data_IF_509292241349
#
_entry.id   IF_509292241349
#
_cell.length_a   1.000
_cell.length_b   1.000
_cell.length_c   1.000
_cell.angle_alpha   90.00
_cell.angle_beta   90.00
_cell.angle_gamma   90.00
#
_symmetry.space_group_name_H-M   'P 1'
#
loop_
_entity.id
_entity.type
_entity.pdbx_description
1 polymer ?
#
# COMPACT_ATOMS: atom_id res chain seq x y z
N UNK A 1 -16.49 -48.12 35.79
CA UNK A 1 -15.70 -46.82 35.95
C UNK A 1 -14.65 -47.32 34.50
N UNK A 2 -14.84 -46.62 33.35
CA UNK A 2 -14.24 -46.70 32.54
C UNK A 2 -12.52 -45.34 32.63
N UNK A 3 -11.69 -45.74 32.55
CA UNK A 3 -10.39 -44.47 32.88
C UNK A 3 -10.30 -43.93 31.50
N UNK A 4 -10.09 -42.52 31.27
CA UNK A 4 -10.21 -41.73 31.22
C UNK A 4 -9.09 -41.67 30.08
N UNK A 5 -8.59 -41.98 28.65
CA UNK A 5 -7.55 -41.68 28.29
C UNK A 5 -6.70 -40.36 28.05
N UNK A 6 -5.26 -41.03 28.59
CA UNK A 6 -4.31 -39.51 28.35
C UNK A 6 -4.38 -38.22 27.27
N UNK A 7 -4.94 -37.10 28.02
CA UNK A 7 -5.17 -36.09 26.73
C UNK A 7 -3.39 -36.14 26.02
N UNK A 8 -3.68 -36.15 25.01
CA UNK A 8 -2.35 -36.21 23.77
C UNK A 8 -1.75 -33.85 23.98
N UNK A 9 -0.54 -34.41 24.19
CA UNK A 9 -0.33 -32.33 24.06
C UNK A 9 -0.40 -31.90 23.07
N UNK A 10 -1.20 -30.82 22.91
CA UNK A 10 -1.18 -30.06 21.91
C UNK A 10 0.01 -29.18 21.43
N UNK A 11 0.73 -30.20 20.50
CA UNK A 11 1.67 -29.39 19.76
C UNK A 11 1.40 -27.81 19.30
N UNK A 12 2.35 -27.30 19.85
CA UNK A 12 2.89 -25.74 19.75
C UNK A 12 3.05 -25.29 18.28
N UNK A 13 2.47 -24.67 18.15
CA UNK A 13 3.05 -23.41 16.39
C UNK A 13 3.57 -24.03 15.53
N UNK A 14 3.07 -24.49 14.57
CA UNK A 14 4.42 -25.20 13.35
C UNK A 14 4.59 -24.21 12.81
N UNK A 15 6.40 -23.32 12.86
CA UNK A 15 7.26 -22.85 12.00
C UNK A 15 6.42 -23.32 10.60
N UNK A 16 6.51 -22.18 9.68
CA UNK A 16 6.60 -22.26 8.69
C UNK A 16 7.41 -23.41 7.49
N UNK A 17 6.46 -24.34 7.72
CA UNK A 17 7.10 -25.36 6.61
C UNK A 17 6.96 -25.46 5.31
N UNK A 18 8.53 -24.98 4.53
CA UNK A 18 8.17 -24.87 3.62
C UNK A 18 8.06 -26.02 2.63
N UNK A 19 6.97 -26.32 2.32
CA UNK A 19 6.49 -27.65 1.61
C UNK A 19 5.82 -27.47 0.35
N UNK A 20 7.33 -27.59 -0.90
CA UNK A 20 6.99 -27.02 -2.16
C UNK A 20 5.60 -27.86 -2.68
N UNK A 21 4.80 -26.56 -3.03
CA UNK A 21 3.87 -26.86 -4.05
C UNK A 21 4.10 -27.33 -5.45
N UNK A 22 4.05 -28.69 -5.44
CA UNK A 22 4.22 -28.75 -6.95
C UNK A 22 3.01 -28.56 -7.95
N UNK A 23 3.67 -26.95 -8.75
CA UNK A 23 2.86 -26.72 -9.86
C UNK A 23 1.90 -27.47 -10.40
N UNK A 24 0.60 -26.76 -10.36
CA UNK A 24 -0.33 -27.53 -11.52
C UNK A 24 -0.17 -26.02 -12.68
N UNK A 25 0.37 -26.48 -13.47
CA UNK A 25 -0.24 -25.66 -14.31
C UNK A 25 -1.41 -24.95 -14.96
N UNK A 26 -1.81 -23.83 -14.42
CA UNK A 26 -2.88 -23.13 -14.91
C UNK A 26 -2.70 -22.32 -16.52
N UNK A 27 -2.65 -22.86 -17.28
CA UNK A 27 -2.79 -21.82 -19.01
C UNK A 27 -3.61 -20.91 -18.37
N UNK A 28 -3.64 -19.43 -18.08
CA UNK A 28 -4.27 -18.41 -18.42
C UNK A 28 -4.51 -18.30 -19.78
N UNK A 29 -5.27 -18.43 -20.44
CA UNK A 29 -5.95 -17.80 -21.72
C UNK A 29 -6.65 -16.55 -21.58
N UNK A 30 -5.91 -15.75 -22.10
CA UNK A 30 -6.19 -14.27 -22.93
C UNK A 30 -7.08 -14.57 -23.57
N UNK A 31 -7.98 -13.92 -23.72
CA UNK A 31 -9.03 -13.65 -24.98
C UNK A 31 -8.69 -12.30 -25.22
N UNK A 32 -8.92 -12.07 -26.72
CA UNK A 32 -8.92 -10.80 -27.37
C UNK A 32 -10.06 -10.58 -28.12
N UNK A 33 -11.15 -9.72 -28.03
CA UNK A 33 -11.81 -9.17 -28.70
C UNK A 33 -12.22 -7.83 -28.52
N UNK A 34 -12.52 -6.96 -29.13
CA UNK A 34 -12.17 -6.35 -30.74
C UNK A 34 -12.48 -4.87 -30.69
N UNK A 35 -11.54 -4.50 -31.48
CA UNK A 35 -11.90 -3.11 -31.84
C UNK A 35 -13.02 -2.39 -32.34
N UNK A 36 -13.63 -1.29 -32.47
CA UNK A 36 -14.32 -0.26 -33.39
C UNK A 36 -13.90 1.43 -32.83
N UNK A 37 -13.41 2.43 -34.21
CA UNK A 37 -13.90 3.46 -33.72
C UNK A 37 -14.00 3.60 -35.11
N UNK A 38 -14.57 5.13 -35.25
CA UNK A 38 -14.75 5.90 -34.56
C UNK A 38 -16.29 6.93 -35.00
N UNK A 39 -16.38 8.00 -33.96
CA UNK A 39 -17.30 9.14 -34.82
C UNK A 39 -16.40 10.24 -35.02
N UNK A 40 -16.64 11.00 -35.99
CA UNK A 40 -15.61 12.13 -36.48
C UNK A 40 -17.24 12.69 -37.22
N UNK A 41 -17.25 14.09 -36.44
CA UNK A 41 -18.35 15.10 -36.81
C UNK A 41 -18.15 16.70 -35.82
N UNK A 42 -17.28 16.89 -35.82
CA UNK A 42 -17.12 18.52 -36.23
C UNK A 42 -18.61 19.15 -36.41
N UNK A 43 -18.70 19.72 -35.04
CA UNK A 43 -19.13 21.40 -34.89
C UNK A 43 -18.80 22.34 -33.90
N UNK A 44 -18.55 23.60 -33.96
CA UNK A 44 -18.02 24.94 -33.51
C UNK A 44 -19.11 25.22 -32.67
N UNK A 45 -19.54 25.07 -31.27
CA UNK A 45 -20.69 26.12 -31.36
C UNK A 45 -19.89 26.96 -29.54
N UNK A 46 -20.41 28.04 -30.02
CA UNK A 46 -19.73 29.77 -29.83
C UNK A 46 -19.58 29.68 -28.39
N UNK A 47 -18.49 30.63 -27.75
CA UNK A 47 -18.12 30.91 -25.84
C UNK A 47 -18.98 31.85 -26.07
N UNK A 48 -19.56 32.15 -24.86
CA UNK A 48 -20.06 33.23 -23.91
C UNK A 48 -19.03 33.77 -23.50
N UNK A 49 -19.52 34.96 -23.42
CA UNK A 49 -18.52 36.04 -22.92
C UNK A 49 -18.22 36.05 -21.33
N UNK A 50 -17.16 36.32 -21.13
CA UNK A 50 -16.70 36.97 -19.29
C UNK A 50 -17.74 37.81 -19.01
N UNK A 51 -18.81 37.55 -17.77
CA UNK A 51 -19.40 38.70 -17.45
C UNK A 51 -18.29 38.87 -16.13
N UNK A 52 -17.61 39.95 -16.11
CA UNK A 52 -16.93 40.34 -14.96
C UNK A 52 -17.99 40.38 -13.26
N UNK A 53 -17.34 40.15 -12.15
CA UNK A 53 -17.79 39.82 -10.95
C UNK A 53 -16.82 40.44 -10.06
N UNK A 54 -16.47 41.71 -9.52
CA UNK A 54 -15.41 42.41 -8.81
C UNK A 54 -15.11 41.11 -7.84
N UNK A 55 -14.02 41.58 -7.45
CA UNK A 55 -13.37 41.10 -6.31
C UNK A 55 -13.34 41.70 -4.81
N UNK A 56 -13.32 41.54 -4.55
CA UNK A 56 -14.13 42.06 -2.77
C UNK A 56 -12.60 41.55 -2.64
N UNK A 57 -11.82 42.47 -2.15
CA UNK A 57 -10.50 42.87 -1.78
C UNK A 57 -10.68 42.65 -0.40
N UNK A 58 -10.07 41.03 0.56
CA UNK A 58 -9.65 40.63 1.75
C UNK A 58 -8.50 41.82 1.73
N UNK A 59 -8.45 42.41 2.77
CA UNK A 59 -7.23 42.85 3.28
C UNK A 59 -6.48 41.83 3.69
N UNK A 60 -4.87 42.18 3.35
CA UNK A 60 -3.53 41.88 3.75
C UNK A 60 -3.53 42.52 5.32
N UNK A 61 -3.18 41.69 6.08
CA UNK A 61 -3.17 42.03 7.40
C UNK A 61 -1.86 41.07 7.82
N UNK A 62 -0.37 41.54 7.87
CA UNK A 62 0.77 41.00 9.42
C UNK A 62 0.87 39.64 9.55
N UNK A 63 1.41 39.09 9.25
CA UNK A 63 2.81 39.08 10.01
C UNK A 63 3.69 37.26 9.04
N UNK A 64 4.47 38.32 8.48
CA UNK A 64 6.29 37.46 7.86
C UNK A 64 6.99 37.36 9.39
N UNK A 65 6.12 36.73 10.43
CA UNK A 65 7.07 36.66 11.82
C UNK A 65 8.16 35.75 11.65
N UNK A 66 9.33 35.83 12.14
CA UNK A 66 10.47 35.13 12.02
C UNK A 66 10.34 33.63 12.37
N UNK A 67 9.91 32.86 12.08
CA UNK A 67 9.73 31.18 13.07
C UNK A 67 10.87 31.25 13.73
N UNK A 68 10.98 31.22 14.91
CA UNK A 68 12.07 31.15 15.85
C UNK A 68 13.02 29.47 15.67
N UNK A 69 13.99 29.74 15.47
CA UNK A 69 14.95 28.52 14.82
C UNK A 69 14.55 27.49 15.93
N UNK A 70 14.30 26.25 15.52
CA UNK A 70 14.07 24.96 16.52
C UNK A 70 15.34 25.03 17.76
N UNK A 71 15.14 25.03 18.91
CA UNK A 71 15.70 24.73 19.68
C UNK A 71 16.54 23.57 19.97
N UNK A 72 17.92 23.75 20.10
CA UNK A 72 18.95 23.15 19.44
C UNK A 72 19.06 21.69 20.40
N UNK A 73 18.31 21.77 21.50
CA UNK A 73 18.24 20.86 22.50
C UNK A 73 17.03 19.72 22.63
N UNK A 74 16.25 19.33 21.62
CA UNK A 74 15.70 17.99 21.90
C UNK A 74 16.33 17.37 21.44
N UNK A 75 16.28 15.79 21.81
CA UNK A 75 17.28 14.60 22.04
C UNK A 75 15.90 13.76 20.99
N UNK A 76 15.89 14.23 19.31
CA UNK A 76 14.28 13.63 18.58
C UNK A 76 15.16 12.47 18.59
N UNK A 77 14.05 11.87 19.57
CA UNK A 77 14.03 10.42 19.31
C UNK A 77 13.68 10.15 18.01
N UNK A 78 14.52 9.66 17.10
CA UNK A 78 14.27 9.81 15.83
C UNK A 78 13.69 8.26 15.27
N UNK A 79 12.15 8.23 15.99
CA UNK A 79 11.27 7.32 15.39
C UNK A 79 10.99 6.85 14.28
N UNK A 80 10.94 5.80 13.75
CA UNK A 80 11.43 5.56 12.19
C UNK A 80 9.88 6.28 11.91
N UNK A 81 10.03 7.41 11.19
CA UNK A 81 8.44 8.40 10.26
C UNK A 81 7.85 7.20 9.59
N UNK A 82 8.02 5.88 8.80
CA UNK A 82 7.90 5.48 8.35
C UNK A 82 8.15 3.70 8.41
N UNK A 83 7.18 2.88 8.84
CA UNK A 83 7.65 1.15 9.61
C UNK A 83 6.65 0.35 8.03
N UNK A 84 7.47 -0.41 7.73
CA UNK A 84 7.04 -1.10 6.57
C UNK A 84 7.07 -2.60 7.35
N UNK A 85 5.72 -3.36 7.63
CA UNK A 85 5.78 -4.46 8.03
C UNK A 85 5.54 -5.69 6.97
N UNK A 86 6.21 -6.80 7.07
CA UNK A 86 6.09 -7.86 5.80
C UNK A 86 5.23 -8.94 6.82
N UNK A 87 4.04 -9.13 6.27
CA UNK A 87 3.06 -10.00 7.29
C UNK A 87 3.47 -11.55 6.28
N UNK A 88 3.54 -12.69 7.24
CA UNK A 88 3.69 -14.20 6.76
C UNK A 88 2.17 -14.44 6.22
N UNK A 89 2.47 -14.72 4.94
CA UNK A 89 1.50 -14.99 4.35
C UNK A 89 0.54 -13.70 3.52
N UNK A 90 0.59 -13.18 3.75
CA UNK A 90 0.27 -11.60 3.75
C UNK A 90 0.51 -10.41 3.18
N UNK A 91 0.25 -9.39 3.23
CA UNK A 91 0.78 -8.18 2.62
C UNK A 91 1.81 -7.48 3.25
N UNK A 92 2.17 -6.34 2.78
CA UNK A 92 3.16 -5.40 3.42
C UNK A 92 1.92 -4.63 4.23
N UNK A 93 2.00 -4.14 5.62
CA UNK A 93 1.70 -3.30 6.12
C UNK A 93 2.51 -1.98 6.75
N UNK A 94 1.98 -0.40 5.84
CA UNK A 94 2.88 0.63 5.91
C UNK A 94 2.03 1.01 6.99
N UNK A 95 2.79 1.73 8.46
CA UNK A 95 2.88 2.43 8.95
C UNK A 95 2.84 4.12 8.84
N UNK A 96 2.90 5.09 9.16
CA UNK A 96 3.83 5.95 8.77
C UNK A 96 3.19 7.10 7.80
N UNK A 97 3.97 8.50 7.77
CA UNK A 97 3.92 9.31 6.69
C UNK A 97 4.08 8.73 5.71
N UNK A 98 3.70 8.23 4.32
CA UNK A 98 3.86 7.83 2.74
C UNK A 98 3.13 8.83 2.00
N UNK A 99 3.99 8.93 0.96
CA UNK A 99 3.10 8.87 -0.57
C UNK A 99 2.81 7.75 -0.94
N UNK A 100 1.72 7.33 -1.76
CA UNK A 100 1.90 6.49 -2.99
C UNK A 100 1.82 7.09 -4.21
N UNK A 101 2.56 6.83 -5.36
CA UNK A 101 2.86 7.44 -6.76
C UNK A 101 2.81 6.20 -7.62
N UNK A 102 1.87 6.58 -8.46
CA UNK A 102 1.94 5.70 -9.40
C UNK A 102 3.31 6.08 -10.75
N UNK A 103 2.63 4.72 -12.14
CA UNK A 103 4.38 4.85 -12.56
C UNK A 103 4.27 6.33 -13.72
N UNK A 104 2.71 7.01 -13.78
CA UNK A 104 2.81 8.21 -14.50
C UNK A 104 2.96 9.62 -13.45
N UNK A 105 3.58 9.27 -12.60
CA UNK A 105 3.56 10.18 -11.44
C UNK A 105 2.56 11.06 -10.72
N UNK A 106 1.25 10.56 -11.18
CA UNK A 106 -0.09 10.61 -10.33
C UNK A 106 0.08 10.18 -9.06
N UNK A 107 -0.65 10.94 -7.89
CA UNK A 107 -0.64 10.60 -6.27
C UNK A 107 -1.99 9.76 -5.89
N UNK A 108 -1.62 8.68 -5.76
CA UNK A 108 -2.91 7.78 -4.87
C UNK A 108 -3.36 8.09 -3.75
N UNK A 109 -4.31 8.79 -3.82
CA UNK A 109 -5.73 9.05 -2.41
C UNK A 109 -5.49 7.94 -1.31
N UNK A 110 -5.57 7.88 0.09
CA UNK A 110 -5.48 7.18 0.97
C UNK A 110 -5.74 7.95 1.87
N UNK A 111 -6.66 7.31 3.23
CA UNK A 111 -6.91 7.89 4.11
C UNK A 111 -5.52 8.03 5.36
N UNK A 112 -4.99 9.51 5.13
CA UNK A 112 -3.77 9.41 6.05
C UNK A 112 -4.24 9.54 7.39
N UNK A 113 -2.92 8.50 8.04
CA UNK A 113 -3.35 8.37 9.78
C UNK A 113 -3.73 6.29 9.62
N UNK A 114 -3.91 6.61 8.56
CA UNK A 114 -4.74 4.94 8.72
C UNK A 114 -3.33 3.80 8.01
N UNK A 115 -3.06 2.97 8.56
CA UNK A 115 -1.88 1.59 8.11
C UNK A 115 -1.97 1.70 6.76
N UNK A 116 -1.28 1.46 5.14
CA UNK A 116 -1.75 1.15 4.30
C UNK A 116 -1.14 -0.13 4.44
N UNK A 117 -2.09 -1.20 3.35
CA UNK A 117 -1.90 -2.60 3.05
C UNK A 117 -1.90 -3.15 1.79
N UNK A 118 -0.65 -3.11 1.17
CA UNK A 118 -0.52 -3.33 -0.10
C UNK A 118 -0.23 -4.61 -0.53
N UNK A 119 -0.70 -5.25 -1.89
CA UNK A 119 -0.71 -6.33 -1.77
C UNK A 119 0.42 -7.16 -2.69
N UNK A 120 1.26 -7.93 -1.70
CA UNK A 120 2.41 -9.01 -1.53
C UNK A 120 2.18 -10.27 -2.72
N UNK A 121 0.91 -11.05 -2.48
CA UNK A 121 0.37 -11.51 -3.50
C UNK A 121 0.32 -11.89 -4.79
N UNK A 122 -0.02 -10.94 -5.55
CA UNK A 122 0.04 -10.61 -6.87
C UNK A 122 -1.54 -11.06 -7.17
N UNK A 123 -2.65 -11.52 -6.23
CA UNK A 123 -3.91 -11.74 -6.73
C UNK A 123 -4.53 -10.88 -6.44
N UNK A 124 -4.47 -9.59 -5.65
CA UNK A 124 -5.46 -8.28 -5.35
C UNK A 124 -6.44 -8.27 -6.57
N UNK A 125 -7.67 -7.64 -6.68
CA UNK A 125 -8.64 -7.08 -7.11
C UNK A 125 -8.35 -5.73 -7.67
N UNK A 126 -8.24 -5.54 -6.19
CA UNK A 126 -7.77 -3.79 -6.21
C UNK A 126 -6.49 -3.14 -5.63
N UNK A 127 -5.33 -4.07 -6.72
CA UNK A 127 -4.11 -3.43 -7.04
C UNK A 127 -3.95 -1.97 -6.90
N UNK A 128 -2.67 -1.38 -5.92
CA UNK A 128 -1.87 -1.98 -5.23
C UNK A 128 -2.38 -2.67 -4.07
N UNK A 129 -3.38 -2.47 -3.53
CA UNK A 129 -4.05 -2.32 -2.19
C UNK A 129 -4.13 -4.12 -1.66
N UNK A 130 -4.40 -4.27 -0.90
CA UNK A 130 -4.63 -5.78 -0.51
C UNK A 130 -6.30 -6.17 0.30
N UNK A 131 -6.87 -6.85 -0.72
CA UNK A 131 -8.42 -7.12 -0.83
C UNK A 131 -8.29 -8.84 -0.07
N UNK A 132 -7.41 -8.86 0.57
CA UNK A 132 -7.73 -10.23 1.37
C UNK A 132 -7.41 -11.42 0.58
N UNK A 133 -7.21 -11.08 -1.00
CA UNK A 133 -7.28 -12.09 -2.22
C UNK A 133 -5.87 -13.50 -1.64
N UNK A 134 -4.99 -12.99 -0.63
CA UNK A 134 -3.81 -13.77 -0.26
C UNK A 134 -4.36 -15.07 0.33
N UNK A 135 -5.41 -15.36 0.92
CA UNK A 135 -5.66 -16.49 2.15
C UNK A 135 -6.48 -17.16 0.96
N UNK A 136 -7.37 -16.85 -0.13
CA UNK A 136 -7.50 -17.45 -1.06
C UNK A 136 -6.95 -18.06 -2.27
N UNK A 137 -5.59 -17.55 -2.59
CA UNK A 137 -5.16 -17.81 -3.35
C UNK A 137 -4.03 -18.54 -3.07
N UNK A 138 -3.96 -19.21 -1.48
CA UNK A 138 -2.98 -19.58 -1.17
C UNK A 138 -1.58 -19.00 -1.03
N UNK A 139 -1.30 -18.15 -0.93
CA UNK A 139 -0.43 -16.90 -1.14
C UNK A 139 0.88 -17.94 0.28
N UNK A 140 1.97 -18.60 -0.11
CA UNK A 140 2.55 -18.80 0.94
C UNK A 140 4.43 -18.06 1.06
N UNK A 141 4.64 -17.17 2.20
CA UNK A 141 6.10 -16.64 1.94
C UNK A 141 5.82 -16.21 3.85
N UNK A 142 6.86 -16.53 4.08
CA UNK A 142 7.55 -16.25 5.26
C UNK A 142 9.19 -15.84 5.50
N UNK A 143 9.22 -14.65 5.13
CA UNK A 143 10.91 -13.66 4.93
C UNK A 143 11.09 -13.57 6.60
N UNK A 144 12.29 -13.78 6.62
CA UNK A 144 13.22 -13.55 7.65
C UNK A 144 13.69 -12.87 7.90
N UNK A 145 14.01 -11.76 8.46
CA UNK A 145 15.72 -10.73 8.10
C UNK A 145 16.83 -11.62 8.79
N UNK A 146 17.84 -11.67 7.55
CA UNK A 146 18.80 -11.96 8.24
C UNK A 146 19.76 -10.98 9.36
N UNK A 147 20.46 -11.70 10.57
CA UNK A 147 21.25 -11.00 11.06
C UNK A 147 22.36 -10.27 9.88
N UNK A 148 23.00 -9.03 10.09
CA UNK A 148 24.18 -8.52 9.10
C UNK A 148 25.01 -8.61 9.94
N UNK A 149 26.00 -9.84 9.76
CA UNK A 149 27.10 -10.10 10.38
C UNK A 149 28.21 -9.08 9.82
N UNK A 150 28.83 -8.54 10.84
CA UNK A 150 29.48 -6.53 10.12
C UNK A 150 30.43 -7.18 8.87
N UNK A 151 30.51 -6.14 8.10
CA UNK A 151 30.79 -6.13 6.87
C UNK A 151 32.06 -6.08 7.44
N UNK A 152 33.14 -7.31 7.11
CA UNK A 152 34.78 -7.53 7.19
C UNK A 152 34.88 -6.13 6.06
N UNK A 153 35.25 -5.13 6.50
CA UNK A 153 35.69 -3.80 5.86
C UNK A 153 37.62 -4.61 5.55
#
# INVERSE_FOLDING_TARGET
>A
MPRRPPRTPTRAGSPCRWSSPSRPRRRWAWAPTAASRPRDETSPRRPPTPTATRSRAVASGDADAPVPPPDPAVPLAVEPAVEIKVRDDGPYKITGAVRLIDAQGNELSFDAGRPLVLCRCGHSHTKPFCDASHKVSGFESCVRARAIAGRRT
#
